data_IF_081218758177
#
_entry.id   IF_081218758177
#
_cell.length_a   1.000
_cell.length_b   1.000
_cell.length_c   1.000
_cell.angle_alpha   90.00
_cell.angle_beta   90.00
_cell.angle_gamma   90.00
#
_symmetry.space_group_name_H-M   'P 1'
#
loop_
_entity.id
_entity.type
_entity.pdbx_description
1 polymer ?
#
# COMPACT_ATOMS: atom_id res chain seq x y z
N UNK A 1 7.76 -8.15 27.65
CA UNK A 1 6.83 -7.39 27.80
C UNK A 1 5.85 -6.81 26.38
N UNK A 2 4.78 -6.60 26.89
CA UNK A 2 3.83 -6.38 25.77
C UNK A 2 3.53 -4.92 25.56
N UNK A 3 3.44 -4.96 23.88
CA UNK A 3 4.24 -3.35 23.04
C UNK A 3 2.91 -2.36 23.95
N UNK A 4 2.02 -2.73 24.70
CA UNK A 4 0.98 -1.82 25.02
C UNK A 4 1.50 -1.23 26.37
N UNK A 5 2.66 -1.61 27.17
CA UNK A 5 3.37 -1.38 28.54
C UNK A 5 4.14 -0.38 27.99
N UNK A 6 4.80 0.22 27.23
CA UNK A 6 5.47 0.98 26.35
C UNK A 6 5.40 2.32 27.20
N UNK A 7 6.18 2.72 27.49
CA UNK A 7 6.02 4.35 28.30
C UNK A 7 6.07 5.74 27.47
N UNK A 8 6.84 5.02 26.53
CA UNK A 8 7.66 5.83 25.68
C UNK A 8 5.96 6.08 24.39
N UNK A 9 6.03 4.71 24.15
CA UNK A 9 4.53 4.67 23.44
C UNK A 9 3.37 5.70 23.92
N UNK A 10 3.25 5.59 25.26
CA UNK A 10 1.75 5.98 26.04
C UNK A 10 2.37 7.72 26.19
N UNK A 11 3.53 8.15 26.32
CA UNK A 11 4.30 9.44 26.24
C UNK A 11 3.82 10.22 24.70
N UNK A 12 4.33 9.60 23.81
CA UNK A 12 3.56 10.23 22.29
C UNK A 12 2.85 10.25 21.82
N UNK A 13 1.76 9.27 22.13
CA UNK A 13 0.49 9.07 21.82
C UNK A 13 -1.15 9.83 22.99
N UNK A 14 -0.43 10.45 23.96
CA UNK A 14 -1.23 10.91 25.20
C UNK A 14 -1.26 12.59 24.55
N UNK A 15 -0.13 12.92 23.95
CA UNK A 15 0.01 14.57 23.11
C UNK A 15 -1.70 14.37 22.46
N UNK A 16 -2.81 15.43 22.56
CA UNK A 16 -4.24 15.01 22.09
C UNK A 16 -4.09 14.79 20.35
N UNK A 17 -4.86 13.53 20.18
CA UNK A 17 -4.59 14.19 18.80
C UNK A 17 -6.35 14.45 18.30
N UNK A 18 -6.00 15.01 17.32
CA UNK A 18 -7.80 15.89 16.78
C UNK A 18 -8.76 14.55 16.55
N UNK A 19 -8.27 13.25 16.16
CA UNK A 19 -9.06 12.17 15.74
C UNK A 19 -9.15 11.22 16.41
N UNK A 20 -10.01 10.58 17.30
CA UNK A 20 -9.90 9.54 17.64
C UNK A 20 -9.96 8.17 17.28
N UNK A 21 -9.44 6.86 17.24
CA UNK A 21 -8.74 5.67 16.76
C UNK A 21 -10.47 5.20 16.12
N UNK A 22 -11.67 5.29 16.65
CA UNK A 22 -12.83 4.85 16.78
C UNK A 22 -13.36 6.03 15.40
N UNK A 23 -13.00 7.23 16.04
CA UNK A 23 -13.28 8.21 15.11
C UNK A 23 -12.32 7.57 13.26
N UNK A 24 -11.39 7.48 13.29
CA UNK A 24 -10.49 6.74 12.70
C UNK A 24 -10.92 5.51 11.59
N UNK A 25 -11.66 4.83 12.54
CA UNK A 25 -12.31 3.67 12.32
C UNK A 25 -13.71 3.90 11.69
N UNK A 26 -14.50 4.27 11.96
CA UNK A 26 -15.73 4.94 11.04
C UNK A 26 -15.27 5.95 10.32
N UNK A 27 -14.47 6.39 10.03
CA UNK A 27 -14.42 7.45 8.87
C UNK A 27 -14.12 6.43 7.42
N UNK A 28 -12.85 5.44 7.85
CA UNK A 28 -12.42 4.23 6.97
C UNK A 28 -13.37 3.90 6.19
N UNK A 29 -14.45 3.39 7.29
CA UNK A 29 -15.86 2.19 7.28
C UNK A 29 -16.60 3.16 6.72
N UNK A 30 -17.30 4.64 6.49
CA UNK A 30 -17.89 5.00 6.17
C UNK A 30 -17.62 5.64 4.90
N UNK A 31 -16.58 6.21 4.56
CA UNK A 31 -16.10 6.33 3.31
C UNK A 31 -15.85 4.96 2.42
N UNK A 32 -15.33 3.66 3.09
CA UNK A 32 -15.29 2.37 2.17
C UNK A 32 -16.39 2.21 1.82
N UNK A 33 -17.44 2.08 2.13
CA UNK A 33 -19.35 2.19 2.03
C UNK A 33 -19.89 2.65 1.44
N UNK A 34 -19.07 4.15 0.93
CA UNK A 34 -19.73 5.06 0.53
C UNK A 34 -18.93 5.18 -1.06
N UNK A 35 -18.12 5.17 -0.96
CA UNK A 35 -17.17 4.99 -2.04
C UNK A 35 -17.54 3.40 -2.90
N UNK A 36 -17.63 2.47 -2.69
CA UNK A 36 -18.00 1.21 -2.76
C UNK A 36 -19.66 1.66 -3.48
N UNK A 37 -20.25 2.26 -2.90
CA UNK A 37 -22.23 2.45 -3.40
C UNK A 37 -21.58 3.14 -4.68
N UNK A 38 -21.03 4.64 -4.73
CA UNK A 38 -20.85 5.19 -6.12
C UNK A 38 -20.23 4.61 -7.04
N UNK A 39 -19.04 3.64 -6.27
CA UNK A 39 -18.48 3.05 -7.53
C UNK A 39 -19.10 1.80 -8.27
N UNK A 40 -19.96 1.06 -7.62
CA UNK A 40 -21.27 0.05 -8.03
C UNK A 40 -22.22 0.88 -8.91
N UNK A 41 -22.76 2.26 -8.61
CA UNK A 41 -23.72 2.81 -9.16
C UNK A 41 -23.07 3.10 -10.84
N UNK A 42 -21.70 3.79 -10.75
CA UNK A 42 -21.47 4.29 -11.27
C UNK A 42 -21.30 3.30 -12.77
N UNK A 43 -20.88 1.60 -12.61
CA UNK A 43 -20.34 0.75 -12.64
C UNK A 43 -21.80 0.24 -13.24
N UNK A 44 -22.87 0.28 -13.03
CA UNK A 44 -24.69 -0.18 -13.01
C UNK A 44 -24.91 0.81 -13.97
N UNK A 45 -24.54 2.11 -14.11
CA UNK A 45 -25.26 3.62 -14.74
C UNK A 45 -24.35 3.63 -16.11
N UNK A 46 -22.81 2.63 -16.18
CA UNK A 46 -22.16 2.62 -17.48
C UNK A 46 -22.68 2.05 -19.03
N UNK A 47 -23.98 1.84 -18.66
CA UNK A 47 -24.81 0.98 -19.69
C UNK A 47 -24.77 2.35 -21.24
N UNK A 48 -24.72 3.37 -20.86
CA UNK A 48 -24.41 4.10 -21.63
C UNK A 48 -23.27 5.14 -21.46
N UNK A 49 -22.51 5.06 -22.47
CA UNK A 49 -20.81 5.75 -22.68
C UNK A 49 -20.38 6.96 -22.21
N UNK A 50 -21.31 8.16 -22.07
CA UNK A 50 -20.86 9.58 -21.18
C UNK A 50 -20.50 9.25 -20.44
N UNK A 51 -20.48 8.26 -19.30
CA UNK A 51 -20.41 8.36 -18.26
C UNK A 51 -19.09 7.73 -17.59
N UNK A 52 -18.28 7.87 -18.50
CA UNK A 52 -17.05 6.72 -18.31
C UNK A 52 -15.52 7.93 -17.56
N UNK A 53 -16.07 9.40 -17.52
CA UNK A 53 -15.01 10.07 -17.02
C UNK A 53 -14.94 10.38 -15.31
N UNK A 54 -16.11 9.73 -14.40
CA UNK A 54 -16.02 9.77 -13.02
C UNK A 54 -15.95 8.10 -12.34
N UNK A 55 -15.54 6.99 -13.24
CA UNK A 55 -15.12 5.96 -12.97
C UNK A 55 -13.72 5.86 -12.84
N UNK A 56 -12.40 6.90 -13.50
CA UNK A 56 -11.53 7.07 -13.33
C UNK A 56 -10.86 7.98 -12.35
N UNK A 57 -11.64 8.86 -11.77
CA UNK A 57 -11.55 9.86 -11.13
C UNK A 57 -11.06 9.39 -9.41
N UNK A 58 -11.72 8.50 -9.10
CA UNK A 58 -11.63 7.87 -7.73
C UNK A 58 -10.39 6.86 -7.56
N UNK A 59 -10.11 5.98 -8.17
CA UNK A 59 -8.82 4.78 -8.96
C UNK A 59 -7.36 6.47 -8.93
N UNK A 60 -7.92 7.41 -9.53
CA UNK A 60 -6.55 8.59 -9.49
C UNK A 60 -6.31 8.75 -8.13
N UNK A 61 -7.67 9.07 -7.32
CA UNK A 61 -7.24 10.05 -5.96
C UNK A 61 -6.65 8.93 -5.57
N UNK A 62 -7.10 7.87 -5.43
CA UNK A 62 -6.48 6.74 -4.25
C UNK A 62 -4.91 6.63 -4.71
N UNK A 63 -4.49 6.43 -6.16
CA UNK A 63 -3.34 6.59 -6.68
C UNK A 63 -2.37 7.61 -5.94
N UNK A 64 -2.94 8.86 -6.05
CA UNK A 64 -2.17 9.94 -5.80
C UNK A 64 -1.97 9.92 -3.94
N UNK A 65 -3.10 9.77 -3.14
CA UNK A 65 -3.49 8.92 -1.94
C UNK A 65 -2.25 8.23 -1.57
N UNK A 66 -2.13 7.00 -1.83
CA UNK A 66 -1.66 5.47 -1.54
C UNK A 66 -0.19 6.03 -2.06
N UNK A 67 0.30 7.25 -3.22
CA UNK A 67 1.76 7.65 -3.23
C UNK A 67 2.45 8.80 -2.16
N UNK A 68 1.16 9.19 -1.54
CA UNK A 68 1.64 10.86 -0.61
C UNK A 68 2.05 10.30 0.79
N UNK A 69 0.96 9.29 0.88
CA UNK A 69 0.45 9.01 2.51
C UNK A 69 1.73 8.49 2.73
N UNK A 70 2.98 6.99 2.31
CA UNK A 70 4.51 6.58 2.72
C UNK A 70 5.03 7.80 3.12
N UNK A 71 5.51 8.99 2.24
CA UNK A 71 6.50 9.93 2.80
C UNK A 71 5.74 10.78 3.62
N UNK A 72 4.61 10.98 4.12
CA UNK A 72 4.26 11.75 4.93
C UNK A 72 4.05 10.99 5.89
N UNK A 73 4.09 9.31 5.92
CA UNK A 73 4.21 8.60 7.54
C UNK A 73 5.87 8.72 7.92
N UNK A 74 6.88 8.71 6.85
CA UNK A 74 8.09 8.96 6.89
C UNK A 74 8.30 10.22 7.92
N UNK A 75 8.19 11.52 7.29
CA UNK A 75 8.20 12.45 7.44
C UNK A 75 7.85 12.86 9.39
N UNK A 76 6.27 12.18 9.53
CA UNK A 76 6.16 11.98 10.73
C UNK A 76 6.55 11.54 11.96
N UNK A 77 7.38 10.18 11.29
CA UNK A 77 8.18 9.29 12.03
C UNK A 77 9.42 10.19 12.52
N UNK A 78 10.18 10.24 11.52
CA UNK A 78 11.22 11.04 11.15
C UNK A 78 11.38 12.65 12.30
N UNK A 79 10.53 12.92 11.58
CA UNK A 79 10.63 14.42 12.98
C UNK A 79 10.01 14.35 14.29
N UNK A 80 9.36 13.10 14.56
CA UNK A 80 9.18 13.13 15.52
C UNK A 80 10.33 12.54 16.55
N UNK A 81 11.19 11.68 15.70
CA UNK A 81 12.31 11.02 16.45
C UNK A 81 13.10 12.19 16.45
N UNK A 82 13.46 12.71 15.39
CA UNK A 82 14.60 13.79 15.34
C UNK A 82 14.76 14.81 16.85
N UNK A 83 13.69 15.10 16.92
CA UNK A 83 12.85 15.94 18.06
C UNK A 83 13.42 15.42 19.27
N UNK A 84 12.84 14.00 19.49
CA UNK A 84 13.40 13.88 20.44
C UNK A 84 14.45 13.32 21.08
N UNK A 85 15.73 13.24 19.99
CA UNK A 85 17.13 12.83 20.01
C UNK A 85 17.54 14.49 20.25
N UNK A 86 16.89 15.58 19.48
CA UNK A 86 17.46 16.57 19.72
C UNK A 86 17.24 17.22 21.54
N UNK A 87 16.56 16.70 21.88
CA UNK A 87 15.71 17.58 23.55
C UNK A 87 16.64 16.54 24.61
N UNK A 88 17.53 15.73 23.96
CA UNK A 88 17.88 15.22 25.06
C UNK A 88 16.84 14.06 25.79
N UNK A 89 15.69 14.00 25.59
CA UNK A 89 14.80 13.07 26.02
C UNK A 89 15.16 11.54 25.43
N UNK A 90 15.88 11.44 24.55
CA UNK A 90 16.21 9.73 24.14
C UNK A 90 17.31 9.34 24.98
N UNK A 91 18.25 10.22 25.60
CA UNK A 91 19.36 10.23 26.59
C UNK A 91 19.05 9.57 27.63
N UNK A 92 18.05 10.31 28.46
CA UNK A 92 17.24 9.41 30.02
C UNK A 92 16.19 8.39 29.29
N UNK A 93 15.85 7.96 28.22
CA UNK A 93 15.31 6.78 27.51
C UNK A 93 16.26 5.45 27.74
N UNK A 94 17.65 6.11 27.09
CA UNK A 94 18.71 4.88 27.00
C UNK A 94 19.44 4.60 28.27
N UNK A 95 18.80 5.45 29.49
CA UNK A 95 19.18 5.19 30.80
C UNK A 95 18.59 3.91 31.48
N UNK A 96 17.25 3.67 31.06
CA UNK A 96 16.27 3.13 31.10
C UNK A 96 16.20 1.50 31.46
N UNK A 97 15.72 0.72 31.61
CA UNK A 97 15.56 -0.86 31.30
C UNK A 97 14.66 -1.27 30.00
N UNK A 98 14.56 0.36 29.30
CA UNK A 98 14.00 -0.58 27.77
C UNK A 98 14.87 -0.63 27.63
N UNK A 99 14.59 -2.22 26.46
CA UNK A 99 15.52 -2.74 25.25
C UNK A 99 15.71 -1.75 24.17
N UNK A 100 16.70 -1.26 23.41
CA UNK A 100 16.46 -0.42 22.21
C UNK A 100 15.55 -0.85 21.14
N UNK A 101 14.92 -2.06 21.02
CA UNK A 101 14.50 -2.82 20.17
C UNK A 101 12.57 -1.92 20.65
N UNK A 102 12.40 -1.74 21.78
CA UNK A 102 11.11 -1.31 22.43
C UNK A 102 11.30 -0.01 21.97
N UNK A 103 12.60 1.10 22.25
CA UNK A 103 12.81 2.27 21.46
C UNK A 103 12.18 2.45 20.29
N UNK A 104 12.99 1.97 19.22
CA UNK A 104 12.84 2.09 17.66
C UNK A 104 11.57 1.71 17.58
N UNK A 105 10.54 0.56 17.86
CA UNK A 105 9.43 0.04 17.70
C UNK A 105 8.37 1.08 18.42
N UNK A 106 8.39 1.75 19.69
CA UNK A 106 7.68 2.71 19.77
C UNK A 106 7.38 3.62 19.01
N UNK A 107 8.65 3.96 18.72
CA UNK A 107 8.69 5.56 17.91
C UNK A 107 7.85 5.18 16.19
N UNK A 108 8.45 4.38 15.66
CA UNK A 108 7.28 3.43 14.63
C UNK A 108 5.68 3.88 15.21
N UNK A 109 5.72 2.81 16.03
CA UNK A 109 4.20 2.70 16.44
C UNK A 109 3.48 4.02 16.68
N UNK A 110 4.08 4.98 17.30
CA UNK A 110 3.93 6.40 17.35
C UNK A 110 3.28 7.38 16.50
N UNK A 111 4.35 7.11 15.54
CA UNK A 111 4.03 7.54 14.01
C UNK A 111 2.72 7.30 13.03
N UNK A 112 2.61 6.09 13.00
CA UNK A 112 1.99 5.07 12.65
C UNK A 112 0.17 5.73 13.29
N UNK A 113 0.12 5.87 14.92
CA UNK A 113 -1.19 6.26 15.55
C UNK A 113 -1.05 7.53 15.34
N UNK A 114 -0.29 8.14 15.11
CA UNK A 114 -0.20 10.02 14.50
C UNK A 114 -0.68 9.73 13.12
N UNK A 115 -0.54 9.03 12.14
CA UNK A 115 -0.83 9.24 10.93
C UNK A 115 -2.11 8.34 10.71
N UNK A 116 -2.63 7.85 11.51
CA UNK A 116 -4.10 6.83 11.71
C UNK A 116 -5.18 7.61 10.61
N UNK A 117 -5.08 9.14 10.82
CA UNK A 117 -6.57 9.77 10.16
C UNK A 117 -6.08 9.29 8.51
N UNK A 118 -5.20 9.48 7.88
CA UNK A 118 -4.24 9.08 6.39
C UNK A 118 -4.37 7.87 6.09
N UNK A 119 -4.36 6.79 7.33
CA UNK A 119 -4.45 5.34 6.98
C UNK A 119 -5.53 5.17 6.60
N UNK A 120 -6.46 5.84 7.72
CA UNK A 120 -7.86 5.42 7.50
C UNK A 120 -8.30 6.19 6.56
N UNK A 121 -8.24 7.22 5.79
CA UNK A 121 -8.62 7.88 4.32
C UNK A 121 -7.94 6.91 3.51
N UNK A 122 -6.53 6.47 3.39
CA UNK A 122 -6.57 5.69 2.38
C UNK A 122 -6.79 4.03 2.06
N UNK A 123 -7.52 3.80 3.32
CA UNK A 123 -8.22 2.37 3.61
C UNK A 123 -9.31 2.49 3.21
N UNK A 124 -10.26 3.87 3.18
CA UNK A 124 -11.45 4.38 2.96
C UNK A 124 -11.56 3.97 1.10
N UNK A 125 -10.90 4.79 0.86
CA UNK A 125 -10.50 5.03 -0.35
C UNK A 125 -10.75 3.47 -1.61
N UNK A 126 -9.79 3.06 -1.08
CA UNK A 126 -9.19 2.00 -1.58
C UNK A 126 -10.43 1.00 -2.47
N UNK A 127 -11.72 0.89 -1.95
CA UNK A 127 -12.73 0.05 -3.12
C UNK A 127 -13.62 0.56 -4.48
N UNK A 128 -13.38 1.45 -4.82
CA UNK A 128 -13.20 2.07 -6.55
C UNK A 128 -12.41 1.62 -6.76
N UNK A 129 -11.24 1.07 -6.73
CA UNK A 129 -9.96 0.83 -7.00
C UNK A 129 -10.30 -0.62 -7.47
N UNK A 130 -10.88 -1.53 -6.85
CA UNK A 130 -11.32 -2.52 -6.78
C UNK A 130 -12.50 -2.59 -7.90
N UNK A 131 -13.20 -1.47 -7.67
CA UNK A 131 -14.72 -1.92 -8.53
C UNK A 131 -13.72 -1.57 -10.00
N UNK A 132 -13.26 -0.75 -9.97
CA UNK A 132 -12.39 -0.21 -11.91
C UNK A 132 -11.54 -1.47 -12.15
N UNK A 133 -10.72 -1.89 -11.67
CA UNK A 133 -10.06 -3.02 -11.69
C UNK A 133 -11.07 -4.20 -12.58
N UNK A 134 -12.10 -4.27 -11.44
CA UNK A 134 -13.42 -5.18 -12.16
C UNK A 134 -13.76 -5.23 -13.26
N UNK A 135 -14.06 -3.92 -13.44
CA UNK A 135 -14.89 -2.76 -14.47
C UNK A 135 -13.76 -3.08 -15.81
N UNK A 136 -12.64 -3.13 -15.58
CA UNK A 136 -11.37 -3.43 -16.79
C UNK A 136 -11.00 -4.79 -16.80
N UNK A 137 -11.45 -5.92 -16.12
CA UNK A 137 -11.48 -6.89 -16.18
C UNK A 137 -12.58 -7.68 -17.13
N UNK A 138 -13.54 -7.36 -16.84
CA UNK A 138 -14.98 -7.51 -17.32
C UNK A 138 -14.60 -7.44 -19.01
N UNK A 139 -14.79 -5.89 -19.16
CA UNK A 139 -14.26 -5.50 -20.61
C UNK A 139 -13.37 -5.71 -21.29
N UNK A 140 -12.28 -6.34 -20.52
CA UNK A 140 -11.14 -6.96 -21.63
C UNK A 140 -11.74 -8.67 -21.73
N UNK A 141 -12.66 -9.23 -20.64
CA UNK A 141 -12.90 -10.62 -20.80
C UNK A 141 -14.02 -10.68 -22.08
N UNK A 142 -14.96 -9.71 -21.81
CA UNK A 142 -15.72 -9.34 -23.52
C UNK A 142 -15.52 -9.46 -24.70
N UNK A 143 -14.41 -8.30 -24.42
CA UNK A 143 -13.75 -7.83 -25.76
C UNK A 143 -13.15 -9.60 -26.16
N UNK A 144 -12.14 -10.25 -25.21
CA UNK A 144 -11.81 -11.65 -26.19
C UNK A 144 -12.39 -12.53 -26.60
N UNK A 145 -13.86 -12.71 -25.28
CA UNK A 145 -14.96 -13.62 -25.80
C UNK A 145 -15.53 -13.38 -27.31
N UNK A 146 -15.55 -12.07 -27.36
CA UNK A 146 -16.25 -11.77 -29.27
C UNK A 146 -15.57 -12.18 -30.13
N UNK A 147 -13.93 -11.71 -30.22
CA UNK A 147 -13.41 -12.20 -30.78
C UNK A 147 -12.68 -13.05 -30.78
N UNK A 148 -12.55 -14.58 -30.08
CA UNK A 148 -12.59 -15.62 -30.08
C UNK A 148 -13.96 -16.67 -30.73
N UNK A 149 -15.41 -15.75 -30.21
CA UNK A 149 -16.66 -16.31 -31.28
C UNK A 149 -15.92 -15.79 -32.57
N UNK A 150 -15.60 -14.96 -33.15
CA UNK A 150 -15.26 -14.78 -34.48
C UNK A 150 -14.29 -15.47 -35.09
N UNK A 151 -13.18 -15.81 -34.43
CA UNK A 151 -12.36 -16.82 -35.69
C UNK A 151 -12.91 -18.54 -35.37
N UNK A 152 -13.56 -19.01 -34.58
CA UNK A 152 -13.98 -19.73 -34.50
C UNK A 152 -15.50 -20.41 -34.99
N UNK A 153 -15.90 -19.90 -35.82
CA UNK A 153 -17.39 -19.92 -36.74
C UNK A 153 -17.03 -21.11 -37.79
N UNK A 154 -15.89 -21.95 -37.76
CA UNK A 154 -15.66 -23.17 -38.48
C UNK A 154 -15.76 -24.60 -38.43
N UNK A 155 -15.61 -24.70 -37.00
CA UNK A 155 -15.39 -25.37 -36.00
C UNK A 155 -15.65 -25.72 -35.01
N UNK A 156 -17.39 -26.01 -34.52
CA UNK A 156 -17.61 -25.76 -33.32
C UNK A 156 -17.16 -26.56 -32.72
N UNK A 157 -16.34 -26.99 -31.80
CA UNK A 157 -15.85 -27.76 -30.50
C UNK A 157 -16.39 -27.24 -29.29
N UNK A 158 -17.71 -27.51 -28.52
CA UNK A 158 -18.79 -27.19 -27.67
C UNK A 158 -17.92 -27.17 -26.15
N UNK A 159 -16.78 -27.56 -26.36
CA UNK A 159 -16.28 -28.03 -25.28
C UNK A 159 -15.19 -27.16 -24.44
N UNK A 160 -14.21 -26.33 -25.12
CA UNK A 160 -14.23 -25.06 -24.91
C UNK A 160 -15.08 -23.58 -25.36
N UNK A 161 -15.53 -22.94 -24.43
CA UNK A 161 -14.97 -21.93 -23.59
C UNK A 161 -15.21 -21.16 -22.73
N UNK A 162 -16.02 -21.95 -22.08
CA UNK A 162 -16.94 -21.24 -21.10
C UNK A 162 -16.20 -20.46 -19.80
N UNK A 163 -14.98 -21.21 -19.81
CA UNK A 163 -13.81 -21.01 -18.07
C UNK A 163 -13.46 -19.84 -18.91
N UNK A 164 -13.13 -19.34 -20.23
CA UNK A 164 -12.82 -17.87 -20.89
C UNK A 164 -13.53 -16.60 -20.35
N UNK A 165 -15.14 -17.20 -20.28
CA UNK A 165 -16.38 -16.01 -20.35
C UNK A 165 -16.68 -16.16 -18.94
N UNK A 166 -15.79 -16.86 -17.91
CA UNK A 166 -16.38 -16.96 -16.44
C UNK A 166 -15.45 -15.88 -15.74
N UNK A 167 -15.81 -15.00 -14.94
CA UNK A 167 -15.28 -14.71 -14.24
C UNK A 167 -14.60 -14.39 -12.45
N UNK A 168 -13.31 -14.47 -12.43
CA UNK A 168 -12.91 -15.33 -11.24
C UNK A 168 -13.29 -14.24 -10.37
N UNK A 169 -14.57 -14.09 -9.75
CA UNK A 169 -14.99 -13.56 -8.18
C UNK A 169 -14.18 -12.93 -7.04
N UNK A 170 -13.62 -14.56 -6.86
CA UNK A 170 -12.57 -14.95 -5.95
C UNK A 170 -11.29 -14.21 -5.76
N UNK A 171 -10.62 -13.54 -6.98
CA UNK A 171 -9.29 -13.15 -7.46
C UNK A 171 -10.17 -11.67 -7.20
N UNK A 172 -11.04 -10.82 -6.51
CA UNK A 172 -11.27 -9.63 -6.91
C UNK A 172 -11.21 -9.20 -5.03
N UNK A 173 -11.68 -9.48 -4.34
CA UNK A 173 -11.63 -9.73 -3.28
C UNK A 173 -9.92 -9.92 -2.24
N UNK A 174 -9.33 -10.83 -2.68
CA UNK A 174 -8.18 -11.29 -2.79
C UNK A 174 -7.27 -10.31 -3.38
N UNK A 175 -7.30 -9.66 -4.35
CA UNK A 175 -6.59 -8.58 -4.67
C UNK A 175 -6.82 -7.25 -3.91
N UNK A 176 -8.09 -7.08 -3.65
CA UNK A 176 -8.48 -5.92 -2.47
C UNK A 176 -7.15 -5.95 -1.03
N UNK A 177 -7.78 -7.26 -0.58
CA UNK A 177 -6.98 -7.93 0.74
C UNK A 177 -5.01 -7.85 0.46
N UNK A 178 -4.51 -7.76 -0.51
CA UNK A 178 -3.46 -7.95 -0.86
C UNK A 178 -2.82 -6.43 -0.63
N UNK A 179 -3.55 -5.20 -1.69
CA UNK A 179 -3.25 -4.13 -1.67
C UNK A 179 -3.62 -3.79 -0.38
N UNK A 180 -4.38 -3.51 0.29
CA UNK A 180 -4.44 -2.96 2.20
C UNK A 180 -3.67 -3.76 2.44
N UNK A 181 -3.12 -4.97 2.70
CA UNK A 181 -1.69 -5.80 3.27
C UNK A 181 -0.31 -4.66 2.63
N UNK A 182 -0.14 -4.42 1.44
CA UNK A 182 1.07 -4.04 0.96
C UNK A 182 1.04 -2.46 1.09
N UNK A 183 -0.17 -1.78 1.09
CA UNK A 183 -0.41 -0.36 1.52
C UNK A 183 0.27 -0.27 3.42
N UNK A 184 0.06 -1.38 3.98
CA UNK A 184 0.06 -1.60 5.38
C UNK A 184 2.08 -1.73 5.35
N UNK A 185 2.46 -2.67 4.53
CA UNK A 185 4.00 -2.73 4.48
C UNK A 185 4.56 -1.89 4.57
N UNK A 186 4.42 -1.25 3.02
CA UNK A 186 4.96 0.55 3.07
C UNK A 186 4.74 1.57 3.96
N UNK A 187 3.82 1.54 4.58
CA UNK A 187 3.40 2.40 5.95
C UNK A 187 4.12 1.81 7.07
N UNK A 188 4.43 1.29 7.35
CA UNK A 188 5.49 0.71 8.67
C UNK A 188 6.96 0.21 7.99
N UNK A 189 7.36 0.29 6.71
CA UNK A 189 8.97 0.18 6.23
C UNK A 189 9.21 2.08 6.28
N UNK A 190 8.46 3.07 5.42
CA UNK A 190 8.36 4.38 5.76
C UNK A 190 8.46 4.97 7.16
N UNK A 191 7.78 4.66 7.82
CA UNK A 191 8.10 4.69 9.61
C UNK A 191 9.17 4.24 9.86
N UNK A 192 9.32 3.13 9.79
CA UNK A 192 11.23 2.37 9.85
C UNK A 192 12.04 3.22 9.28
N UNK A 193 12.32 3.86 7.99
CA UNK A 193 12.93 4.70 7.26
C UNK A 193 13.31 5.62 8.06
N UNK A 194 11.99 6.53 8.61
CA UNK A 194 12.53 7.93 9.10
C UNK A 194 12.84 7.77 10.42
N UNK A 195 12.19 6.82 11.41
CA UNK A 195 12.62 6.54 12.39
C UNK A 195 14.20 6.47 12.67
N UNK A 196 14.79 5.46 11.44
CA UNK A 196 15.94 5.03 11.18
C UNK A 196 17.25 6.25 10.82
N UNK A 197 16.94 6.90 9.62
CA UNK A 197 17.25 8.06 9.25
C UNK A 197 17.32 8.96 10.69
N UNK A 198 16.67 9.29 11.15
CA UNK A 198 16.37 10.34 12.31
C UNK A 198 17.87 10.05 13.46
N UNK A 199 17.40 8.37 13.69
CA UNK A 199 18.69 8.22 15.05
C UNK A 199 19.76 8.34 14.60
N UNK A 200 20.13 7.83 12.85
CA UNK A 200 21.31 7.94 12.17
C UNK A 200 21.67 9.38 11.89
N UNK A 201 21.68 10.59 11.55
CA UNK A 201 21.94 11.87 11.77
C UNK A 201 21.79 12.63 12.80
N UNK A 202 20.78 12.74 13.54
CA UNK A 202 20.08 13.45 14.74
C UNK A 202 19.57 15.12 13.98
N UNK A 203 19.48 15.23 12.83
CA UNK A 203 19.19 16.43 12.45
C UNK A 203 17.99 16.34 11.54
N UNK A 204 16.81 17.10 12.15
CA UNK A 204 15.43 16.91 11.60
C UNK A 204 15.52 17.42 9.59
N UNK A 205 16.31 18.46 9.41
CA UNK A 205 15.99 18.76 7.91
C UNK A 205 16.97 17.58 7.02
N UNK A 206 17.77 17.11 7.25
CA UNK A 206 18.17 15.69 6.32
C UNK A 206 17.40 14.27 6.38
N UNK A 207 16.65 14.61 7.69
CA UNK A 207 15.66 13.68 7.57
C UNK A 207 14.02 13.84 6.99
N UNK A 208 13.93 15.29 6.89
CA UNK A 208 12.72 15.72 6.13
C UNK A 208 12.96 15.72 4.31
N UNK A 209 13.95 15.82 4.24
CA UNK A 209 14.33 15.77 2.79
C UNK A 209 14.75 14.29 2.53
N UNK A 210 15.63 13.28 2.80
CA UNK A 210 15.75 12.08 2.63
C UNK A 210 14.40 10.69 2.87
N UNK A 211 14.39 11.24 4.04
CA UNK A 211 12.82 9.91 4.43
C UNK A 211 11.53 10.26 3.33
N UNK A 212 11.05 11.54 2.92
CA UNK A 212 10.03 11.43 2.23
C UNK A 212 11.01 10.40 0.23
N UNK A 213 11.92 11.16 0.08
CA UNK A 213 12.38 10.76 -1.22
C UNK A 213 12.85 9.39 -1.56
N UNK A 214 13.40 8.66 -0.47
CA UNK A 214 13.19 6.95 0.07
C UNK A 214 12.32 6.54 -0.18
N UNK A 215 10.82 7.28 0.53
CA UNK A 215 9.59 6.62 0.73
C UNK A 215 8.62 6.44 -0.41
N UNK A 216 8.53 7.65 -1.69
CA UNK A 216 8.22 7.99 -2.35
C UNK A 216 9.11 7.01 -3.40
N UNK A 217 10.08 7.30 -3.75
CA UNK A 217 10.71 6.25 -4.53
C UNK A 217 10.33 4.71 -4.67
N UNK A 218 10.11 4.40 -3.62
CA UNK A 218 9.71 2.66 -3.57
C UNK A 218 8.32 2.14 -4.04
N UNK A 219 7.27 2.95 -3.88
CA UNK A 219 5.83 3.08 -4.71
C UNK A 219 6.03 3.73 -6.35
N UNK A 220 6.85 4.02 -7.05
CA UNK A 220 7.79 4.99 -8.01
C UNK A 220 7.75 3.42 -8.52
N UNK A 221 9.11 2.91 -7.80
CA UNK A 221 9.77 1.59 -8.65
C UNK A 221 8.89 0.56 -8.77
N UNK A 222 7.55 0.83 -7.95
CA UNK A 222 6.29 -0.39 -8.00
C UNK A 222 5.42 -0.37 -9.24
N UNK A 223 5.25 0.98 -9.53
CA UNK A 223 4.40 1.57 -10.81
C UNK A 223 5.53 1.08 -11.89
N UNK A 224 6.33 2.07 -12.35
CA UNK A 224 7.55 1.64 -13.33
C UNK A 224 7.50 -0.15 -13.27
N UNK A 225 7.62 -1.33 -12.25
CA UNK A 225 7.60 -2.68 -12.36
C UNK A 225 6.68 -3.05 -13.18
N UNK A 226 5.10 -2.42 -12.71
CA UNK A 226 4.01 -2.99 -13.08
C UNK A 226 3.72 -2.42 -14.56
N UNK A 227 4.25 -1.38 -14.70
CA UNK A 227 3.84 -1.05 -16.20
C UNK A 227 4.65 -2.14 -17.34
N UNK A 228 5.97 -2.39 -16.94
CA UNK A 228 6.99 -2.93 -17.82
C UNK A 228 6.13 -4.09 -18.49
N UNK A 229 5.22 -4.86 -17.89
CA UNK A 229 4.75 -6.07 -18.03
C UNK A 229 3.54 -5.45 -18.77
N UNK A 230 2.65 -4.39 -18.60
CA UNK A 230 1.53 -4.22 -18.94
C UNK A 230 1.73 -3.55 -20.50
N UNK A 231 3.18 -2.62 -21.18
CA UNK A 231 3.37 -2.54 -22.19
C UNK A 231 4.16 -3.45 -23.18
N UNK A 232 4.38 -4.39 -22.42
CA UNK A 232 4.96 -5.91 -23.18
C UNK A 232 3.91 -6.67 -23.43
N UNK A 233 2.49 -6.00 -22.60
CA UNK A 233 1.30 -6.97 -23.47
C UNK A 233 0.57 -6.90 -24.61
N UNK A 234 1.09 -6.00 -24.94
CA UNK A 234 1.13 -5.43 -26.63
C UNK A 234 1.87 -6.27 -27.48
N UNK A 235 3.01 -7.01 -26.54
CA UNK A 235 3.50 -7.75 -27.33
C UNK A 235 3.35 -9.57 -27.08
N UNK A 236 2.89 -9.29 -25.74
CA UNK A 236 2.39 -10.94 -25.36
C UNK A 236 0.46 -11.08 -26.46
N UNK A 237 -0.02 -10.41 -26.91
CA UNK A 237 -0.66 -11.09 -28.21
C UNK A 237 -0.45 -11.82 -29.06
N UNK A 238 1.29 -11.67 -29.08
CA UNK A 238 1.86 -12.63 -30.15
C UNK A 238 2.55 -13.73 -29.54
N UNK A 239 2.91 -13.79 -28.04
CA UNK A 239 3.10 -14.49 -27.07
C UNK A 239 1.70 -15.85 -26.70
N UNK A 240 0.96 -15.10 -26.89
CA UNK A 240 -0.36 -16.56 -26.41
C UNK A 240 -0.60 -17.20 -27.35
N UNK A 241 0.50 -17.58 -28.29
CA UNK A 241 0.71 -18.65 -28.76
C UNK A 241 1.34 -19.65 -28.28
N UNK A 242 2.41 -19.04 -26.94
CA UNK A 242 2.94 -19.80 -26.31
C UNK A 242 3.01 -19.61 -24.77
N UNK A 243 1.83 -20.75 -24.29
CA UNK A 243 1.50 -20.88 -22.85
C UNK A 243 1.45 -19.93 -21.50
N UNK A 244 0.09 -19.47 -21.22
CA UNK A 244 0.07 -18.81 -20.57
C UNK A 244 0.30 -19.07 -19.05
N UNK A 245 0.55 -20.05 -18.36
CA UNK A 245 0.79 -20.97 -17.36
C UNK A 245 2.06 -20.36 -16.77
N UNK A 246 3.18 -20.06 -17.21
CA UNK A 246 4.39 -19.25 -17.07
C UNK A 246 4.42 -18.16 -16.41
N UNK A 247 3.89 -17.13 -17.56
CA UNK A 247 3.70 -15.87 -17.18
C UNK A 247 2.83 -15.28 -16.20
N UNK A 248 1.90 -16.07 -15.61
CA UNK A 248 0.80 -16.03 -15.10
C UNK A 248 1.35 -16.60 -13.75
N UNK A 249 2.23 -17.46 -13.30
CA UNK A 249 2.74 -17.98 -12.24
C UNK A 249 3.99 -16.99 -11.72
N UNK A 250 4.70 -15.91 -12.89
CA UNK A 250 5.59 -15.12 -12.76
C UNK A 250 5.03 -13.52 -12.03
N UNK A 251 3.72 -13.60 -12.44
CA UNK A 251 3.48 -12.38 -12.47
C UNK A 251 2.43 -12.44 -10.85
N UNK A 252 2.17 -13.67 -10.74
CA UNK A 252 2.02 -13.78 -9.19
C UNK A 252 3.35 -13.76 -8.10
N UNK A 253 4.57 -14.66 -8.22
CA UNK A 253 5.58 -14.52 -7.75
C UNK A 253 5.73 -13.24 -7.53
N UNK A 254 5.90 -11.98 -8.24
CA UNK A 254 6.57 -11.21 -8.44
C UNK A 254 5.06 -9.90 -7.57
N UNK A 255 4.11 -9.98 -7.33
CA UNK A 255 3.00 -9.32 -6.72
C UNK A 255 3.26 -10.25 -5.47
N UNK A 256 3.38 -11.53 -4.78
CA UNK A 256 3.71 -11.75 -3.75
C UNK A 256 5.29 -10.84 -3.22
N UNK A 257 6.62 -11.61 -3.83
CA UNK A 257 7.39 -10.70 -3.16
C UNK A 257 7.16 -9.22 -3.31
N UNK A 258 6.58 -8.42 -3.86
CA UNK A 258 5.98 -6.88 -3.14
C UNK A 258 5.09 -6.80 -2.37
N UNK A 259 4.38 -7.91 -2.23
CA UNK A 259 3.47 -7.74 -1.00
C UNK A 259 4.50 -7.97 0.61
N UNK A 260 5.49 -9.14 0.42
CA UNK A 260 6.41 -9.01 1.61
C UNK A 260 7.36 -8.13 1.80
N UNK A 261 8.13 -7.98 0.92
CA UNK A 261 9.24 -6.85 0.57
C UNK A 261 9.57 -5.76 1.65
N UNK A 262 8.10 -4.99 1.75
CA UNK A 262 7.87 -3.83 2.48
C UNK A 262 8.46 -4.52 3.80
N UNK A 263 7.80 -5.58 4.27
CA UNK A 263 7.91 -6.01 5.94
C UNK A 263 9.48 -6.50 5.87
N UNK A 264 10.00 -7.45 5.13
CA UNK A 264 11.23 -7.96 5.27
C UNK A 264 11.95 -6.43 5.43
N UNK A 265 11.88 -5.52 4.74
CA UNK A 265 13.35 -4.40 4.42
C UNK A 265 12.64 -3.66 5.92
N UNK A 266 11.35 -3.59 6.21
CA UNK A 266 11.24 -3.56 7.78
C UNK A 266 11.87 -3.74 8.67
N UNK A 267 11.71 -5.12 8.91
CA UNK A 267 12.64 -5.66 9.56
C UNK A 267 14.08 -5.82 9.84
N UNK A 268 14.66 -5.66 8.68
CA UNK A 268 15.76 -5.63 8.28
C UNK A 268 16.17 -3.60 9.03
N UNK A 269 15.80 -2.89 8.53
CA UNK A 269 15.64 -1.62 8.77
C UNK A 269 15.81 -1.12 10.55
N UNK A 270 14.54 -1.66 11.01
CA UNK A 270 14.55 -2.04 12.33
C UNK A 270 15.73 -2.70 13.19
N UNK A 271 16.29 -3.27 12.87
CA UNK A 271 17.65 -4.26 13.43
C UNK A 271 18.84 -3.85 12.89
N UNK A 272 18.84 -2.97 11.72
CA UNK A 272 20.09 -1.40 11.25
C UNK A 272 19.86 -0.60 12.48
N UNK A 273 18.68 -0.17 13.03
CA UNK A 273 18.47 1.10 13.27
C UNK A 273 19.04 0.49 15.01
N UNK A 274 18.16 -0.62 15.39
CA UNK A 274 19.30 -0.72 16.55
C UNK A 274 20.63 -1.35 16.67
N UNK A 275 20.96 -1.22 15.31
CA UNK A 275 22.85 -0.97 16.08
C UNK A 275 23.39 0.13 16.09
N UNK A 276 22.85 1.05 15.47
CA UNK A 276 23.05 2.46 15.50
C UNK A 276 22.89 2.67 16.82
N UNK A 277 21.66 2.47 17.07
CA UNK A 277 22.12 2.64 18.98
C UNK A 277 22.73 2.59 20.16
N UNK A 278 23.53 1.73 19.64
CA UNK A 278 24.99 1.01 20.35
C UNK A 278 25.90 1.65 20.20
N UNK A 279 26.03 1.88 18.82
CA UNK A 279 27.39 2.75 18.00
C UNK A 279 27.72 4.10 19.21
N UNK A 280 26.47 4.41 19.64
CA UNK A 280 26.63 6.26 20.53
C UNK A 280 26.19 6.22 21.94
N UNK A 281 26.08 4.56 22.30
CA UNK A 281 26.84 4.54 24.19
C UNK A 281 28.45 4.07 24.04
#
# INVERSE_FOLDING_TARGET
MTLFTNPLLTRLTAKPSRLSARVCFWLAFGLGVSTLLVSTQLFLADHNSNFRTPIYLLPMLFAALAAAVPPIVALIAGSLTARNVSDGSYELLTTTTLSDASIVQGYVFAALYRARGLLALAVGLAPPLVVGMLDSALHASLFLCRVNHFYHTGDYNPRMDYSVCAMPSASVGLTWLLIALGLWGLNLLAAALGVGLALRWRNPLVVATFAPLAALLLPLSFFWHWQIPNSLKTLDVMLWLFDLTLVDAAKWQISFLFMLAPYALTLALLHSSQRWTRLHQ
#
